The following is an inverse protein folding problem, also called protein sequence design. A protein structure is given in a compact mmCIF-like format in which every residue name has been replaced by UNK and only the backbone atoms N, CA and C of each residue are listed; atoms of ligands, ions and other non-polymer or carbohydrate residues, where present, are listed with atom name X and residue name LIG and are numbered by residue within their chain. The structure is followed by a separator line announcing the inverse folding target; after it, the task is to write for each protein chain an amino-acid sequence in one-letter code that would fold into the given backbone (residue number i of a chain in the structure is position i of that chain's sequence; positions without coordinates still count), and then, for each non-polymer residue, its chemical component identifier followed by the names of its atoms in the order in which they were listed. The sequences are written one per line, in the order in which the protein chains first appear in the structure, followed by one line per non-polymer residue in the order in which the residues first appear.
data_IF_602762911561
#
_entry.id   IF_602762911561
#
_cell.length_a   1.000
_cell.length_b   1.000
_cell.length_c   1.000
_cell.angle_alpha   90.00
_cell.angle_beta   90.00
_cell.angle_gamma   90.00
#
_symmetry.space_group_name_H-M   'P 1'
#
loop_
_entity.id
_entity.type
_entity.pdbx_description
1 polymer ?
#
# COMPACT_ATOMS: atom_id res chain seq x y z
N UNK A 1 -1.61 -6.12 7.29
CA UNK A 1 -1.80 -6.17 5.87
C UNK A 1 -0.47 -5.05 4.96
N UNK A 2 0.74 -5.47 4.47
CA UNK A 2 1.62 -5.09 3.79
C UNK A 2 1.31 -4.80 2.38
N UNK A 3 0.98 -3.56 1.76
CA UNK A 3 0.57 -3.05 0.74
C UNK A 3 2.26 -2.63 0.17
N UNK A 4 2.83 -2.60 -0.84
CA UNK A 4 3.60 -2.38 -1.82
C UNK A 4 3.40 -1.64 -3.19
N UNK A 5 4.53 -1.31 -3.80
CA UNK A 5 4.59 -0.46 -4.69
C UNK A 5 5.25 -0.96 -5.73
N UNK A 6 6.05 -1.39 -6.70
CA UNK A 6 7.43 -1.17 -7.29
C UNK A 6 7.38 0.43 -7.99
N UNK A 7 8.92 0.25 -7.29
CA UNK A 7 9.49 1.20 -7.47
C UNK A 7 10.82 1.47 -7.95
N UNK A 8 11.58 2.07 -8.72
CA UNK A 8 12.84 2.46 -9.05
C UNK A 8 13.78 3.06 -8.02
N UNK A 9 14.93 2.97 -8.24
CA UNK A 9 16.38 3.40 -7.75
C UNK A 9 15.71 3.76 -6.12
N UNK A 10 15.10 2.77 -4.92
CA UNK A 10 14.85 2.76 -3.49
C UNK A 10 16.11 3.13 -2.91
N UNK A 11 15.87 4.42 -2.19
CA UNK A 11 17.03 4.90 -1.11
C UNK A 11 17.68 5.62 -1.76
N UNK A 12 17.33 6.14 -2.99
CA UNK A 12 18.72 7.13 -3.69
C UNK A 12 17.92 8.42 -3.48
N UNK A 13 18.55 9.45 -3.85
CA UNK A 13 17.98 11.11 -3.96
C UNK A 13 16.82 10.95 -5.38
N UNK A 14 16.77 10.45 -5.90
CA UNK A 14 15.88 10.49 -6.95
C UNK A 14 15.21 8.76 -7.28
N UNK A 15 14.09 8.67 -6.58
CA UNK A 15 12.88 7.79 -6.98
C UNK A 15 11.98 7.79 -7.60
N UNK A 16 11.66 6.89 -8.59
CA UNK A 16 10.91 6.62 -9.90
C UNK A 16 10.19 5.69 -9.68
N UNK A 17 8.89 5.55 -10.26
CA UNK A 17 7.57 4.87 -10.19
C UNK A 17 6.59 5.39 -11.08
N UNK A 18 5.45 4.09 -11.39
CA UNK A 18 4.47 4.85 -12.27
C UNK A 18 3.28 5.47 -12.18
N UNK A 19 3.07 6.13 -12.52
CA UNK A 19 1.74 7.07 -12.37
C UNK A 19 0.21 6.67 -12.10
N UNK A 20 -0.21 5.32 -13.00
CA UNK A 20 -0.98 4.25 -12.90
C UNK A 20 -0.60 3.68 -12.12
N UNK A 21 0.23 3.09 -11.40
CA UNK A 21 0.45 2.43 -10.04
C UNK A 21 0.05 2.92 -8.36
N UNK A 22 0.59 4.48 -8.60
CA UNK A 22 0.18 5.52 -7.54
C UNK A 22 -1.38 5.29 -7.38
N UNK A 23 -2.24 5.57 -8.82
CA UNK A 23 -3.52 5.86 -8.21
C UNK A 23 -4.13 4.73 -7.84
N UNK A 24 -3.80 3.53 -8.52
CA UNK A 24 -4.54 1.84 -8.73
C UNK A 24 -4.48 1.63 -7.07
N UNK A 25 -2.97 2.22 -6.47
CA UNK A 25 -2.50 1.71 -4.56
C UNK A 25 -3.52 2.45 -4.38
N UNK A 26 -3.74 4.31 -4.45
CA UNK A 26 -4.60 4.53 -3.40
C UNK A 26 -6.04 4.32 -3.53
N UNK A 27 -6.51 3.66 -4.63
CA UNK A 27 -8.30 2.91 -4.47
C UNK A 27 -7.91 1.48 -3.84
N UNK A 28 -6.38 1.03 -4.12
CA UNK A 28 -6.72 -0.39 -3.64
C UNK A 28 -6.72 -0.03 -1.83
N UNK A 29 -5.77 0.97 -1.36
CA UNK A 29 -6.11 0.88 -0.02
C UNK A 29 -7.66 1.92 0.49
N UNK A 30 -7.99 2.52 -0.12
CA UNK A 30 -9.37 2.91 -0.36
C UNK A 30 -10.27 1.95 0.20
N UNK A 31 -10.07 0.85 -0.89
CA UNK A 31 -11.52 -0.04 -0.77
C UNK A 31 -10.86 -0.83 0.32
N UNK A 32 -9.85 -1.28 0.33
CA UNK A 32 -9.30 -2.23 1.85
C UNK A 32 -9.58 -1.95 2.94
N UNK A 33 -9.98 -0.16 3.18
CA UNK A 33 -10.13 0.23 4.97
C UNK A 33 -11.91 0.25 4.47
N UNK A 34 -12.89 -0.38 3.47
CA UNK A 34 -13.90 0.21 3.34
C UNK A 34 -14.22 -1.61 3.58
N UNK A 35 -13.62 -1.90 3.50
CA UNK A 35 -13.67 -4.14 3.96
C UNK A 35 -13.46 -4.31 5.63
N UNK A 36 -12.53 -3.25 5.72
CA UNK A 36 -11.95 -3.83 7.58
C UNK A 36 -13.50 -3.68 8.18
N UNK A 37 -13.35 -4.65 8.82
CA UNK A 37 -14.39 -4.69 10.38
C UNK A 37 -13.58 -5.20 11.51
N UNK A 38 -14.15 -4.61 12.73
CA UNK A 38 -13.57 -5.06 14.24
C UNK A 38 -13.24 -6.59 14.52
N UNK A 39 -13.69 -7.36 13.13
CA UNK A 39 -13.24 -8.56 13.65
C UNK A 39 -11.70 -8.92 13.19
N UNK A 40 -11.32 -7.90 12.16
CA UNK A 40 -9.97 -7.97 11.70
C UNK A 40 -9.24 -7.95 12.41
N UNK A 41 -8.29 -8.75 12.67
CA UNK A 41 -6.87 -8.36 13.63
C UNK A 41 -5.98 -8.06 12.93
N UNK A 42 -5.41 -6.79 13.44
CA UNK A 42 -3.69 -6.69 12.48
C UNK A 42 -2.76 -6.61 13.38
N UNK A 43 -3.04 -7.38 14.64
CA UNK A 43 -2.10 -7.60 15.37
C UNK A 43 -0.79 -8.13 14.80
N UNK A 44 1.05 -7.73 14.44
CA UNK A 44 1.68 -8.56 14.18
C UNK A 44 2.30 -9.78 15.51
N UNK A 45 1.98 -8.97 16.81
CA UNK A 45 2.08 -9.98 18.07
C UNK A 45 1.21 -10.70 19.04
N UNK A 46 1.01 -11.53 19.17
CA UNK A 46 -0.14 -11.95 20.33
C UNK A 46 -0.22 -11.44 21.90
#
# INVERSE_FOLDING_TARGET
VLISIPLRYMHTTVEMLHKDDIENTIKLIYESLLALTPKTNLSYFN
#
